data_IF_487837691797
#
_entry.id   IF_487837691797
#
_cell.length_a   1.000
_cell.length_b   1.000
_cell.length_c   1.000
_cell.angle_alpha   90.00
_cell.angle_beta   90.00
_cell.angle_gamma   90.00
#
_symmetry.space_group_name_H-M   'P 1'
#
loop_
_entity.id
_entity.type
_entity.pdbx_description
1 polymer ?
#
# COMPACT_ATOMS: atom_id res chain seq x y z
N UNK A 1 -5.47 -13.16 -22.07
CA UNK A 1 -5.13 -13.81 -21.45
C UNK A 1 -6.06 -15.40 -21.67
N UNK A 2 -5.66 -16.45 -22.08
CA UNK A 2 -7.10 -17.30 -21.42
C UNK A 2 -7.04 -18.14 -20.33
N UNK A 3 -8.14 -18.12 -19.09
CA UNK A 3 -7.87 -18.86 -18.24
C UNK A 3 -7.76 -17.87 -16.86
N UNK A 4 -7.91 -16.80 -17.42
CA UNK A 4 -7.13 -15.48 -16.18
C UNK A 4 -8.46 -15.40 -15.47
N UNK A 5 -8.25 -15.51 -14.04
CA UNK A 5 -9.44 -15.51 -12.74
C UNK A 5 -8.78 -14.77 -12.01
N UNK A 6 -8.97 -13.28 -11.79
CA UNK A 6 -9.06 -12.50 -10.50
C UNK A 6 -9.53 -12.81 -9.51
N UNK A 7 -9.23 -12.71 -7.97
CA UNK A 7 -9.08 -12.82 -6.97
C UNK A 7 -8.56 -12.39 -5.99
N UNK A 8 -9.25 -11.98 -5.24
CA UNK A 8 -8.61 -10.65 -4.02
C UNK A 8 -9.28 -11.27 -2.64
N UNK A 9 -8.64 -10.87 -1.90
CA UNK A 9 -8.41 -10.92 -0.42
C UNK A 9 -7.90 -11.00 0.77
N UNK A 10 -8.42 -10.17 1.72
CA UNK A 10 -7.95 -9.76 3.08
C UNK A 10 -7.42 -11.18 3.76
N UNK A 11 -5.69 -10.95 3.50
CA UNK A 11 -4.83 -12.26 4.19
C UNK A 11 -3.89 -11.44 4.52
N UNK A 12 -3.67 -10.94 5.94
CA UNK A 12 -2.92 -10.22 6.72
C UNK A 12 -3.43 -8.70 6.43
N UNK A 13 -2.05 -8.04 6.62
CA UNK A 13 -2.39 -6.94 6.08
C UNK A 13 -2.48 -6.35 4.50
N UNK A 14 -3.45 -5.51 4.06
CA UNK A 14 -3.50 -5.08 2.66
C UNK A 14 -4.69 -6.12 2.40
N UNK A 15 -4.47 -6.30 1.10
CA UNK A 15 -5.26 -6.99 0.12
C UNK A 15 -4.12 -7.89 -0.85
N UNK A 16 -4.41 -9.26 -0.61
CA UNK A 16 -3.69 -9.98 -1.87
C UNK A 16 -4.51 -10.14 -2.95
N UNK A 17 -3.92 -10.22 -3.97
CA UNK A 17 -3.86 -10.27 -5.45
C UNK A 17 -3.66 -11.76 -6.24
N UNK A 18 -4.26 -12.22 -6.45
CA UNK A 18 -3.80 -13.89 -7.38
C UNK A 18 -4.93 -13.96 -8.31
N UNK A 19 -4.00 -14.89 -9.63
CA UNK A 19 -4.88 -15.28 -10.58
C UNK A 19 -5.25 -16.69 -10.38
N UNK A 20 -6.28 -16.77 -9.54
CA UNK A 20 -6.95 -18.43 -9.35
C UNK A 20 -7.38 -19.43 -10.28
N UNK A 21 -7.01 -18.89 -11.60
CA UNK A 21 -7.02 -19.70 -13.00
C UNK A 21 -6.04 -21.41 -13.17
N UNK A 22 -4.75 -20.36 -12.02
CA UNK A 22 -3.58 -21.61 -11.83
C UNK A 22 -3.85 -22.47 -10.77
N UNK A 23 -4.63 -22.68 -10.26
CA UNK A 23 -5.24 -23.44 -9.06
C UNK A 23 -5.16 -25.31 -9.29
N UNK A 24 -5.18 -25.47 -10.61
CA UNK A 24 -4.80 -26.89 -11.16
C UNK A 24 -4.55 -27.82 -10.14
N UNK A 25 -3.54 -27.22 -9.47
CA UNK A 25 -2.67 -27.81 -7.94
C UNK A 25 -2.67 -27.90 -6.55
N UNK A 26 -3.81 -26.48 -6.17
CA UNK A 26 -4.37 -26.17 -5.08
C UNK A 26 -3.63 -24.57 -5.04
N UNK A 27 -2.38 -24.17 -5.94
CA UNK A 27 -1.73 -23.16 -6.02
C UNK A 27 -2.38 -21.81 -6.90
N UNK A 28 -2.07 -20.59 -6.37
CA UNK A 28 -2.37 -19.94 -6.67
C UNK A 28 -0.84 -18.88 -6.94
N UNK A 29 -1.34 -18.27 -8.40
CA UNK A 29 -0.51 -17.13 -9.20
C UNK A 29 -0.43 -15.78 -8.26
N UNK A 30 0.28 -15.38 -7.48
CA UNK A 30 0.19 -14.00 -6.73
C UNK A 30 0.75 -13.26 -8.06
N UNK A 31 0.09 -11.99 -8.33
CA UNK A 31 0.47 -11.05 -8.95
C UNK A 31 0.24 -9.93 -8.45
N UNK A 32 -0.43 -9.51 -7.35
CA UNK A 32 -0.24 -8.50 -6.91
C UNK A 32 0.01 -8.33 -5.19
N UNK A 33 -0.11 -6.71 -4.92
CA UNK A 33 -0.22 -6.83 -3.01
C UNK A 33 -1.28 -4.98 -3.55
N UNK A 34 -1.64 -5.01 -2.55
CA UNK A 34 -2.35 -3.82 -2.42
C UNK A 34 -2.18 -3.50 -0.83
N UNK A 35 -1.54 -2.19 -0.19
CA UNK A 35 -1.29 -2.20 0.97
C UNK A 35 -2.21 -1.46 1.57
N UNK A 36 -1.96 -1.38 3.13
CA UNK A 36 -3.22 -0.93 3.90
C UNK A 36 -3.14 0.68 3.41
N UNK A 37 -2.40 1.18 2.90
CA UNK A 37 -2.17 3.14 2.21
C UNK A 37 -2.73 2.96 0.94
N UNK A 38 -3.13 1.52 -0.05
CA UNK A 38 -3.57 1.80 -1.04
C UNK A 38 -2.35 1.83 -2.00
N UNK A 39 -1.43 1.33 -1.68
CA UNK A 39 -0.49 1.07 -2.90
C UNK A 39 -0.18 -0.02 -3.47
N UNK A 40 -0.33 0.14 -4.71
CA UNK A 40 0.33 -1.22 -5.73
C UNK A 40 1.42 -1.97 -5.81
N UNK A 41 1.81 -3.06 -5.57
CA UNK A 41 2.90 -3.89 -5.85
C UNK A 41 2.62 -4.87 -6.76
N UNK A 42 3.54 -4.94 -7.74
CA UNK A 42 3.33 -6.24 -8.74
C UNK A 42 4.24 -7.12 -8.86
N UNK A 43 3.92 -8.22 -8.43
CA UNK A 43 4.83 -9.39 -8.97
C UNK A 43 5.11 -10.18 -9.90
N UNK A 44 4.52 -9.24 -11.41
CA UNK A 44 4.43 -10.10 -12.64
C UNK A 44 4.45 -8.69 -13.73
N UNK A 45 4.65 -9.01 -14.56
CA UNK A 45 4.63 -7.73 -15.72
C UNK A 45 2.94 -7.10 -15.32
N UNK A 46 2.97 -6.49 -16.03
CA UNK A 46 1.51 -5.54 -16.38
C UNK A 46 0.70 -6.46 -17.19
N UNK A 47 1.54 -6.44 -18.33
CA UNK A 47 0.89 -6.78 -19.29
C UNK A 47 0.33 -8.88 -19.28
N UNK A 48 0.78 -9.35 -18.51
CA UNK A 48 0.37 -10.81 -17.78
C UNK A 48 -1.11 -10.39 -17.40
N UNK A 49 -1.43 -9.05 -17.02
CA UNK A 49 -3.13 -9.10 -16.32
C UNK A 49 -3.72 -8.70 -17.21
N UNK A 50 -5.01 -8.92 -17.66
CA UNK A 50 -6.32 -8.22 -18.86
C UNK A 50 -6.45 -7.06 -17.95
N UNK A 51 -6.90 -6.15 -19.11
CA UNK A 51 -6.78 -4.58 -18.46
C UNK A 51 -7.79 -4.58 -17.97
N UNK A 52 -9.31 -5.18 -18.12
CA UNK A 52 -10.53 -4.94 -17.14
C UNK A 52 -9.76 -5.33 -15.70
N UNK A 53 -9.02 -6.60 -15.34
CA UNK A 53 -8.79 -6.87 -14.06
C UNK A 53 -8.13 -5.64 -13.35
N UNK A 54 -6.60 -5.40 -14.35
CA UNK A 54 -6.20 -4.09 -13.82
C UNK A 54 -6.58 -3.13 -13.39
N UNK A 55 -7.57 -2.22 -14.40
CA UNK A 55 -8.76 -1.44 -13.53
C UNK A 55 -9.16 -2.11 -12.23
N UNK A 56 -9.82 -3.30 -12.43
CA UNK A 56 -10.30 -3.97 -10.87
C UNK A 56 -9.25 -3.24 -9.48
N UNK A 57 -7.98 -4.12 -9.75
CA UNK A 57 -7.08 -3.73 -8.82
C UNK A 57 -6.42 -2.08 -8.52
N UNK A 58 -6.85 -1.11 -10.07
CA UNK A 58 -6.64 -0.18 -9.59
C UNK A 58 -7.85 0.88 -8.84
N UNK A 59 -9.09 0.52 -9.23
CA UNK A 59 -10.50 0.58 -8.67
C UNK A 59 -9.88 0.63 -6.85
N UNK A 60 -10.03 -0.68 -6.33
CA UNK A 60 -9.82 -1.20 -5.13
C UNK A 60 -8.30 -0.22 -4.57
N UNK A 61 -7.35 -0.03 -5.00
CA UNK A 61 -6.43 0.12 -4.51
C UNK A 61 -6.56 1.96 -4.03
N UNK A 62 -7.80 2.47 -5.33
CA UNK A 62 -8.19 3.98 -5.01
C UNK A 62 -8.76 4.03 -3.52
N UNK A 63 -9.98 3.14 -3.50
CA UNK A 63 -10.68 3.00 -2.45
C UNK A 63 -10.25 2.93 -1.33
N UNK A 64 -9.17 1.44 -1.22
CA UNK A 64 -8.02 1.47 0.09
C UNK A 64 -7.26 2.99 0.61
N UNK A 65 -7.17 3.34 -0.53
CA UNK A 65 -6.21 4.64 -0.10
C UNK A 65 -7.00 6.04 0.28
N UNK A 66 -8.64 5.96 -0.30
CA UNK A 66 -9.61 6.74 0.07
C UNK A 66 -10.10 6.77 1.92
N UNK A 67 -9.61 5.58 2.02
CA UNK A 67 -10.71 5.26 3.25
C UNK A 67 -9.08 5.22 3.98
N UNK A 68 -7.97 4.96 3.78
CA UNK A 68 -7.00 4.89 4.80
C UNK A 68 -6.57 6.97 5.36
N UNK A 69 -6.39 7.68 3.97
CA UNK A 69 -6.48 8.88 3.87
C UNK A 69 -7.53 9.63 5.15
N UNK A 70 -8.83 8.97 5.26
CA UNK A 70 -9.96 9.50 5.51
C UNK A 70 -9.51 9.25 7.20
N UNK A 71 -9.06 7.97 7.46
CA UNK A 71 -8.98 7.90 9.01
C UNK A 71 -7.17 8.63 9.24
N UNK A 72 -6.41 8.89 8.61
CA UNK A 72 -5.01 9.49 9.01
C UNK A 72 -5.30 10.74 9.15
N UNK A 73 -6.27 11.45 8.35
CA UNK A 73 -6.65 12.73 8.26
C UNK A 73 -7.38 13.04 9.45
N UNK A 74 -7.59 12.08 10.45
CA UNK A 74 -8.45 12.28 11.94
C UNK A 74 -7.41 12.23 12.80
N UNK A 75 -6.19 11.63 12.50
CA UNK A 75 -5.31 12.03 13.61
C UNK A 75 -4.45 13.15 13.67
N UNK A 76 -4.46 13.23 15.23
CA UNK A 76 -3.16 14.56 15.61
C UNK A 76 -1.80 13.90 15.17
N UNK A 77 -1.33 15.08 15.08
CA UNK A 77 0.27 15.17 14.65
C UNK A 77 1.15 14.39 15.06
N UNK A 78 1.01 14.52 16.49
CA UNK A 78 1.95 13.65 17.37
C UNK A 78 1.67 11.77 17.06
N UNK A 79 0.21 11.72 17.08
CA UNK A 79 0.16 10.11 16.29
C UNK A 79 0.74 9.63 15.28
N UNK A 80 0.14 10.85 13.99
CA UNK A 80 0.78 10.60 12.74
C UNK A 80 2.15 10.31 12.78
N UNK A 81 3.30 11.36 13.79
CA UNK A 81 4.52 11.21 13.77
C UNK A 81 4.86 9.77 14.14
N UNK A 82 4.12 9.27 15.33
CA UNK A 82 4.70 8.19 15.85
C UNK A 82 4.89 7.53 14.99
N UNK A 83 3.50 6.86 14.30
CA UNK A 83 3.08 5.75 13.60
C UNK A 83 4.15 5.96 11.97
N UNK A 84 5.11 7.48 11.48
CA UNK A 84 5.68 6.89 10.75
C UNK A 84 6.72 7.01 11.31
N UNK A 85 7.09 7.10 12.79
CA UNK A 85 8.69 6.92 13.05
C UNK A 85 8.77 5.47 12.59
N UNK A 86 8.34 4.62 13.17
CA UNK A 86 7.85 3.26 13.66
C UNK A 86 7.83 2.52 11.34
N UNK A 87 7.35 3.22 10.63
CA UNK A 87 7.47 2.99 8.95
C UNK A 87 8.84 3.07 8.45
N UNK A 88 9.39 4.33 9.04
CA UNK A 88 10.50 4.92 8.29
C UNK A 88 11.88 4.07 8.57
N UNK A 89 12.82 4.56 7.71
CA UNK A 89 14.41 4.26 7.76
C UNK A 89 14.71 4.53 8.82
N UNK A 90 15.80 3.88 8.72
CA UNK A 90 16.69 4.51 10.31
C UNK A 90 17.52 5.95 9.73
N UNK A 91 18.15 5.75 8.71
CA UNK A 91 18.63 7.29 7.55
C UNK A 91 17.59 8.48 7.79
N UNK A 92 16.31 8.25 7.91
CA UNK A 92 15.49 9.10 7.47
C UNK A 92 14.81 9.48 8.66
N UNK A 93 14.88 8.40 9.89
CA UNK A 93 14.73 8.68 11.41
C UNK A 93 15.84 9.68 12.18
N UNK A 94 16.84 9.39 12.12
CA UNK A 94 17.86 9.86 12.06
C UNK A 94 18.20 11.48 11.88
N UNK A 95 17.61 11.78 10.55
CA UNK A 95 17.79 13.02 9.76
C UNK A 95 16.69 13.73 10.46
N UNK A 96 15.58 13.22 10.47
CA UNK A 96 14.50 13.96 10.87
C UNK A 96 14.19 14.32 12.34
N UNK A 97 14.29 12.82 12.96
CA UNK A 97 14.00 12.76 14.35
C UNK A 97 14.97 13.95 15.73
N UNK A 98 15.96 13.98 15.14
CA UNK A 98 16.98 15.06 15.59
C UNK A 98 17.10 16.58 15.03
N UNK A 99 16.17 16.99 14.14
CA UNK A 99 16.70 18.12 13.78
C UNK A 99 15.63 19.10 14.96
N UNK A 100 15.89 19.66 15.53
CA UNK A 100 15.16 20.70 16.27
C UNK A 100 14.91 21.87 15.36
N UNK A 101 15.30 22.23 14.31
CA UNK A 101 14.86 23.89 13.48
C UNK A 101 13.59 23.52 12.55
N UNK A 102 12.73 21.97 12.65
CA UNK A 102 11.52 21.89 12.00
C UNK A 102 10.80 21.51 13.18
N UNK A 103 9.82 22.44 12.59
CA UNK A 103 8.43 21.83 13.52
C UNK A 103 8.18 20.36 13.81
N UNK A 104 6.90 19.83 14.55
CA UNK A 104 6.38 18.64 14.23
C UNK A 104 5.60 18.38 13.54
N UNK A 105 4.83 19.38 12.43
CA UNK A 105 4.18 19.52 11.69
C UNK A 105 4.99 19.55 10.34
N UNK A 106 5.95 19.83 10.47
CA UNK A 106 7.16 19.98 9.13
C UNK A 106 7.43 18.55 9.18
N UNK A 107 7.82 18.38 10.36
CA UNK A 107 8.18 16.37 10.60
C UNK A 107 7.42 15.08 10.03
N UNK A 108 6.12 16.07 10.15
CA UNK A 108 5.22 14.56 9.70
C UNK A 108 4.82 15.08 8.29
N UNK A 109 4.89 16.12 7.56
CA UNK A 109 4.71 16.30 6.16
C UNK A 109 5.62 15.76 5.59
N UNK A 110 7.07 16.00 5.79
CA UNK A 110 8.18 15.36 5.06
C UNK A 110 7.91 13.87 5.00
N UNK A 111 7.99 13.28 6.06
CA UNK A 111 7.63 11.85 6.36
C UNK A 111 6.20 11.29 5.67
N UNK A 112 5.15 11.84 5.89
CA UNK A 112 3.94 11.62 4.78
C UNK A 112 4.31 11.72 2.99
N UNK A 113 5.23 12.58 2.58
CA UNK A 113 5.46 12.39 1.39
C UNK A 113 6.21 11.41 0.93
N UNK A 114 6.82 11.06 1.70
CA UNK A 114 7.40 9.74 1.61
C UNK A 114 7.28 8.34 2.02
N UNK A 115 6.11 8.17 2.76
CA UNK A 115 5.89 6.73 3.26
C UNK A 115 4.09 7.24 3.51
N UNK A 116 3.57 7.54 3.33
CA UNK A 116 2.17 7.94 2.89
C UNK A 116 1.94 8.17 1.28
#
# INVERSE_FOLDING_TARGET
MKNFKLWMGCLGNGITVCNSAVEEHGDYKHIAHISDNGKIKLYVSESYIPVEDMQRIERTAAEQRKTFLTEWNKQSDIRKYEKLLDMCSHSDFMEIAHNKEITLAEKVKRLEAKYI
#
